data_IF_388690656539
#
_entry.id   IF_388690656539
#
_cell.length_a   1.000
_cell.length_b   1.000
_cell.length_c   1.000
_cell.angle_alpha   90.00
_cell.angle_beta   90.00
_cell.angle_gamma   90.00
#
_symmetry.space_group_name_H-M   'P 1'
#
loop_
_entity.id
_entity.type
_entity.pdbx_description
1 polymer ?
#
# COMPACT_ATOMS: atom_id res chain seq x y z
N UNK A 1 2.00 4.28 -6.42
CA UNK A 1 1.32 5.46 -5.98
C UNK A 1 0.15 5.94 -6.96
N UNK A 2 -0.79 4.67 -7.74
CA UNK A 2 -2.00 5.08 -8.09
C UNK A 2 -3.34 4.99 -7.28
N UNK A 3 -3.40 4.02 -6.34
CA UNK A 3 -4.55 4.04 -5.47
C UNK A 3 -4.70 5.15 -4.68
N UNK A 4 -3.72 5.89 -4.13
CA UNK A 4 -3.62 7.27 -3.51
C UNK A 4 -4.27 8.33 -4.30
N UNK A 5 -3.47 8.50 -5.40
CA UNK A 5 -3.86 9.34 -6.66
C UNK A 5 -5.72 9.00 -7.28
N UNK A 6 -5.63 7.78 -7.11
CA UNK A 6 -7.48 7.43 -7.82
C UNK A 6 -8.13 8.10 -6.39
N UNK A 7 -7.80 7.82 -5.04
CA UNK A 7 -8.38 8.81 -4.47
C UNK A 7 -8.38 10.03 -3.98
N UNK A 8 -7.15 10.78 -4.29
CA UNK A 8 -7.25 12.41 -4.57
C UNK A 8 -8.35 12.64 -5.28
N UNK A 9 -8.24 11.99 -6.84
CA UNK A 9 -9.01 12.78 -8.34
C UNK A 9 -10.77 11.85 -8.08
N UNK A 10 -11.00 11.42 -6.28
CA UNK A 10 -12.55 10.87 -6.84
C UNK A 10 -12.93 9.56 -7.72
N UNK A 11 -11.88 9.31 -7.55
CA UNK A 11 -12.38 7.66 -8.94
C UNK A 11 -11.41 7.98 -9.75
N UNK A 12 -11.30 9.50 -10.52
CA UNK A 12 -10.81 9.95 -11.63
C UNK A 12 -9.09 10.39 -11.47
N UNK A 13 -8.00 9.53 -12.46
CA UNK A 13 -6.64 10.03 -12.76
C UNK A 13 -5.75 9.53 -13.58
N UNK A 14 -5.29 10.40 -14.00
CA UNK A 14 -4.09 10.08 -14.99
C UNK A 14 -2.70 10.24 -14.97
N UNK A 15 -1.95 9.10 -15.11
CA UNK A 15 -0.56 9.54 -15.19
C UNK A 15 0.07 10.04 -16.00
N UNK A 16 0.67 11.46 -15.78
CA UNK A 16 0.87 12.74 -16.83
C UNK A 16 2.14 12.32 -17.30
N UNK A 17 3.17 11.76 -16.63
CA UNK A 17 4.42 11.41 -16.18
C UNK A 17 4.99 10.19 -16.29
N UNK A 18 5.10 9.33 -17.38
CA UNK A 18 5.62 8.01 -17.09
C UNK A 18 6.63 7.85 -17.72
N UNK A 19 7.77 7.21 -17.07
CA UNK A 19 9.23 6.88 -17.18
C UNK A 19 9.74 6.31 -18.36
N UNK A 20 10.03 6.23 -19.39
CA UNK A 20 10.56 5.56 -20.70
C UNK A 20 11.57 5.31 -20.74
N UNK A 21 12.48 5.59 -20.09
CA UNK A 21 13.89 4.45 -19.52
C UNK A 21 14.67 5.37 -18.54
N UNK A 22 15.77 5.79 -18.08
CA UNK A 22 16.81 6.49 -17.80
C UNK A 22 16.60 7.46 -17.31
N UNK A 23 16.21 8.20 -16.03
CA UNK A 23 16.44 9.32 -15.67
C UNK A 23 17.40 10.06 -15.45
N UNK A 24 17.34 11.35 -15.34
CA UNK A 24 19.06 12.22 -14.52
C UNK A 24 19.18 12.57 -13.07
N UNK A 25 18.19 12.32 -12.03
CA UNK A 25 17.63 13.59 -11.10
C UNK A 25 18.00 11.93 -9.73
N UNK A 26 18.03 11.03 -10.03
CA UNK A 26 18.40 10.17 -8.81
C UNK A 26 19.42 10.07 -8.57
N UNK A 27 20.29 9.17 -7.46
CA UNK A 27 21.58 9.23 -7.52
C UNK A 27 22.11 8.37 -8.24
N UNK A 28 21.53 7.00 -8.43
CA UNK A 28 21.75 6.10 -9.47
C UNK A 28 20.54 5.81 -10.87
N UNK A 29 20.93 5.98 -11.89
CA UNK A 29 19.88 6.15 -12.93
C UNK A 29 19.99 4.84 -13.86
N UNK A 30 19.68 3.68 -13.25
CA UNK A 30 19.52 2.18 -14.21
C UNK A 30 19.01 2.90 -15.31
N UNK A 31 19.03 2.09 -16.10
CA UNK A 31 18.34 1.68 -17.36
C UNK A 31 17.37 0.59 -16.99
N UNK A 32 16.00 0.88 -17.05
CA UNK A 32 14.78 -0.30 -17.18
C UNK A 32 14.83 -1.87 -17.31
N UNK A 33 14.45 -2.63 -17.39
CA UNK A 33 14.50 -4.14 -17.37
C UNK A 33 13.66 -3.54 -19.21
N UNK A 34 14.07 -4.32 -20.23
CA UNK A 34 13.65 -4.43 -21.40
C UNK A 34 11.88 -4.46 -21.33
N UNK A 35 11.21 -4.44 -21.36
CA UNK A 35 9.31 -4.38 -21.01
C UNK A 35 8.72 -3.57 -19.77
N UNK A 36 9.90 -3.06 -19.23
CA UNK A 36 9.36 -2.21 -17.84
C UNK A 36 8.29 -0.90 -18.54
N UNK A 37 8.35 -0.18 -19.73
CA UNK A 37 7.85 0.43 -20.03
C UNK A 37 6.29 0.03 -20.69
N UNK A 38 5.98 -0.82 -21.19
CA UNK A 38 4.98 -1.80 -21.20
C UNK A 38 4.32 -2.26 -19.87
N UNK A 39 4.88 -2.70 -18.67
CA UNK A 39 4.49 -3.07 -17.43
C UNK A 39 3.96 -2.08 -16.80
N UNK A 40 4.61 -1.25 -16.38
CA UNK A 40 4.13 -0.03 -16.06
C UNK A 40 2.94 0.45 -16.52
N UNK A 41 2.60 0.80 -18.21
CA UNK A 41 1.33 0.76 -18.61
C UNK A 41 0.35 0.63 -17.97
N UNK A 42 0.50 -0.99 -18.35
CA UNK A 42 -0.32 -1.59 -18.05
C UNK A 42 -0.94 -1.76 -16.47
N UNK A 43 -0.08 -1.28 -15.77
CA UNK A 43 -0.45 -1.82 -14.52
C UNK A 43 -1.22 -0.36 -14.06
N UNK A 44 -0.94 0.58 -14.64
CA UNK A 44 -1.35 2.36 -14.53
C UNK A 44 -2.93 1.56 -14.85
N UNK A 45 -3.43 1.23 -15.83
CA UNK A 45 -4.71 0.60 -16.48
C UNK A 45 -5.25 0.24 -15.48
N UNK A 46 -4.62 -1.02 -14.89
CA UNK A 46 -5.23 -2.05 -13.80
C UNK A 46 -5.56 -1.28 -12.73
N UNK A 47 -4.85 0.00 -12.35
CA UNK A 47 -5.52 0.76 -11.38
C UNK A 47 -6.50 1.84 -11.43
N UNK A 48 -6.49 1.75 -13.25
CA UNK A 48 -7.93 2.76 -13.22
C UNK A 48 -7.31 3.82 -14.21
N UNK A 49 -5.95 4.07 -14.86
CA UNK A 49 -5.11 5.22 -15.24
C UNK A 49 -6.21 5.60 -16.28
N UNK A 50 -7.08 6.70 -16.86
CA UNK A 50 -7.81 7.30 -17.91
C UNK A 50 -6.61 7.29 -18.83
N UNK A 51 -5.43 8.05 -18.83
CA UNK A 51 -4.09 8.38 -19.53
C UNK A 51 -3.31 7.93 -18.84
N UNK A 52 -2.18 7.70 -19.99
CA UNK A 52 -0.55 7.38 -19.44
C UNK A 52 0.05 8.00 -20.43
N UNK A 53 0.87 9.12 -19.87
CA UNK A 53 1.57 10.30 -20.85
C UNK A 53 2.72 10.09 -20.60
N UNK A 54 3.70 10.05 -21.45
CA UNK A 54 4.94 9.63 -21.27
C UNK A 54 6.10 10.72 -21.55
N UNK A 55 6.55 10.67 -20.33
CA UNK A 55 7.40 12.08 -20.39
C UNK A 55 9.15 11.61 -21.16
N UNK A 56 9.36 12.12 -21.98
CA UNK A 56 8.84 13.00 -23.02
C UNK A 56 9.18 11.88 -24.56
N UNK A 57 8.88 12.81 -25.13
CA UNK A 57 8.66 12.02 -26.79
C UNK A 57 9.56 12.29 -27.06
N UNK A 58 10.60 13.27 -27.13
CA UNK A 58 12.38 12.95 -27.54
C UNK A 58 13.66 13.46 -26.87
N UNK A 59 14.38 12.54 -26.29
CA UNK A 59 15.41 13.58 -25.40
C UNK A 59 16.06 14.36 -25.78
N UNK A 60 15.99 15.02 -24.92
CA UNK A 60 16.83 16.55 -25.29
C UNK A 60 18.35 16.58 -25.11
N UNK A 61 19.26 16.97 -26.48
CA UNK A 61 20.43 17.46 -26.41
C UNK A 61 21.01 18.14 -25.83
N UNK A 62 20.54 18.43 -24.67
CA UNK A 62 21.00 19.89 -23.82
C UNK A 62 20.58 20.23 -22.40
N UNK A 63 20.85 21.48 -21.57
CA UNK A 63 20.47 21.83 -20.27
C UNK A 63 20.07 20.04 -19.37
N UNK A 64 19.76 20.82 -18.43
CA UNK A 64 19.94 20.03 -17.15
C UNK A 64 19.18 18.47 -17.10
N UNK A 65 18.53 18.12 -18.00
CA UNK A 65 17.82 16.76 -18.14
C UNK A 65 18.24 16.72 -19.58
N UNK A 66 19.16 16.47 -20.44
CA UNK A 66 20.15 15.75 -21.28
C UNK A 66 20.59 14.59 -21.14
N UNK A 67 20.28 13.67 -20.14
CA UNK A 67 20.40 11.97 -19.68
C UNK A 67 18.93 11.53 -19.43
N UNK A 68 17.80 13.24 -19.49
CA UNK A 68 16.49 11.70 -19.49
C UNK A 68 16.13 11.77 -20.30
N UNK A 69 15.84 10.11 -20.48
CA UNK A 69 15.65 9.21 -22.01
C UNK A 69 14.02 9.57 -22.23
N UNK A 70 13.91 9.82 -23.39
CA UNK A 70 12.64 9.97 -24.42
C UNK A 70 12.03 8.43 -25.01
N UNK A 71 10.82 9.11 -25.40
CA UNK A 71 10.57 7.63 -26.51
C UNK A 71 11.33 7.68 -28.03
N UNK A 72 12.05 8.69 -28.25
CA UNK A 72 12.93 9.00 -29.67
C UNK A 72 14.13 9.49 -28.65
N UNK A 73 15.48 9.10 -29.53
CA UNK A 73 16.67 9.37 -29.33
C UNK A 73 17.17 10.84 -29.52
N UNK A 74 18.10 11.36 -29.02
CA UNK A 74 18.18 12.71 -29.79
C UNK A 74 18.35 13.07 -31.37
N UNK A 75 18.86 11.87 -31.76
CA UNK A 75 18.94 11.49 -33.46
C UNK A 75 17.92 11.62 -34.18
N UNK A 76 16.64 11.50 -33.08
CA UNK A 76 15.33 11.01 -34.22
C UNK A 76 15.09 10.07 -34.37
N UNK A 77 15.89 8.81 -33.95
CA UNK A 77 15.56 7.36 -34.37
C UNK A 77 14.79 6.73 -32.75
N UNK A 78 13.56 6.06 -33.04
CA UNK A 78 13.12 5.67 -32.00
C UNK A 78 13.85 4.93 -31.08
N UNK A 79 13.76 5.24 -29.77
CA UNK A 79 14.03 4.10 -28.35
C UNK A 79 13.45 2.95 -28.15
N UNK A 80 14.17 2.29 -27.51
CA UNK A 80 13.39 0.74 -26.87
C UNK A 80 11.72 0.88 -26.44
N UNK A 81 11.47 2.19 -25.50
CA UNK A 81 10.30 2.51 -24.71
C UNK A 81 9.03 3.02 -26.07
N UNK A 82 9.58 3.89 -26.93
CA UNK A 82 8.47 3.54 -28.14
C UNK A 82 7.80 2.45 -28.62
N UNK A 83 8.87 1.44 -28.98
CA UNK A 83 8.32 -0.04 -29.49
C UNK A 83 7.44 -0.73 -27.99
N UNK A 84 7.99 -0.63 -26.92
CA UNK A 84 7.30 -0.68 -26.05
C UNK A 84 5.67 -0.50 -25.84
N UNK A 85 5.95 0.75 -25.87
CA UNK A 85 4.52 1.61 -25.85
C UNK A 85 3.96 1.52 -26.82
N UNK A 86 4.47 1.53 -28.38
CA UNK A 86 3.24 1.02 -28.90
C UNK A 86 2.52 -0.15 -29.32
N UNK A 87 3.43 -1.27 -28.54
CA UNK A 87 2.87 -2.48 -27.87
C UNK A 87 1.86 -2.65 -26.89
N UNK A 88 1.71 -2.13 -26.38
CA UNK A 88 0.85 -1.84 -25.39
C UNK A 88 -0.64 -0.95 -25.88
N UNK A 89 -0.06 -0.22 -26.58
CA UNK A 89 -1.21 0.38 -27.59
C UNK A 89 -1.86 -0.21 -28.40
N UNK A 90 -1.54 -1.31 -29.21
CA UNK A 90 -1.94 -2.75 -29.11
C UNK A 90 -2.70 -3.53 -28.80
N UNK A 91 -2.12 -3.97 -27.50
CA UNK A 91 -2.87 -4.89 -26.91
C UNK A 91 -3.87 -4.11 -25.95
N UNK A 92 -4.25 -2.72 -26.15
CA UNK A 92 -5.24 -2.10 -25.16
C UNK A 92 -6.30 -2.25 -26.09
N UNK A 93 -6.31 -1.91 -27.67
CA UNK A 93 -7.12 -2.74 -28.10
C UNK A 93 -7.92 -3.53 -28.34
N UNK A 94 -7.35 -4.60 -27.94
CA UNK A 94 -7.39 -6.34 -28.01
C UNK A 94 -8.74 -6.75 -26.70
N UNK A 95 -8.43 -5.87 -25.43
CA UNK A 95 -9.46 -6.40 -24.37
C UNK A 95 -10.58 -4.97 -24.59
N UNK A 96 -10.79 -4.54 -25.55
CA UNK A 96 -12.11 -3.36 -25.87
C UNK A 96 -12.36 -3.05 -24.18
N UNK A 97 -13.50 -2.01 -24.10
CA UNK A 97 -13.93 -1.00 -23.40
C UNK A 97 -13.68 -1.99 -21.85
N UNK A 98 -12.88 -1.53 -20.77
CA UNK A 98 -12.70 -2.05 -19.43
C UNK A 98 -14.03 -1.49 -18.81
N UNK A 99 -14.56 -1.89 -17.51
CA UNK A 99 -15.12 -1.30 -16.50
C UNK A 99 -14.34 -0.33 -15.71
N UNK A 100 -15.29 0.70 -15.37
CA UNK A 100 -14.52 1.61 -14.35
C UNK A 100 -13.91 1.07 -13.10
N UNK A 101 -12.96 1.13 -11.99
CA UNK A 101 -12.26 0.49 -10.75
C UNK A 101 -14.05 0.93 -10.15
N UNK A 102 -14.17 -0.37 -9.56
CA UNK A 102 -15.08 -0.09 -8.49
C UNK A 102 -14.52 0.01 -6.92
N UNK A 103 -15.06 0.14 -5.57
CA UNK A 103 -14.72 0.26 -4.69
C UNK A 103 -14.41 -0.96 -4.10
N UNK A 104 -12.85 -0.91 -3.33
CA UNK A 104 -12.47 -2.33 -3.15
C UNK A 104 -13.41 -3.03 -1.82
N UNK A 105 -12.51 -4.23 -1.20
CA UNK A 105 -13.35 -4.89 -0.03
C UNK A 105 -12.09 -4.01 1.45
N UNK A 106 -10.93 -3.69 0.84
CA UNK A 106 -10.02 -3.24 1.80
C UNK A 106 -9.25 -2.06 1.47
N UNK A 107 -9.31 -0.96 2.70
CA UNK A 107 -9.18 0.58 2.79
C UNK A 107 -7.78 1.21 3.89
N UNK A 108 -6.99 1.93 3.01
CA UNK A 108 -5.78 2.53 3.92
C UNK A 108 -6.37 3.34 4.21
N UNK A 109 -6.75 3.69 5.71
CA UNK A 109 -6.69 5.52 5.57
C UNK A 109 -5.07 6.67 5.44
N UNK A 110 -5.41 7.70 4.77
CA UNK A 110 -4.02 8.03 4.70
C UNK A 110 -4.56 9.56 4.72
N UNK A 111 -4.19 10.48 5.72
CA UNK A 111 -3.98 11.79 6.23
C UNK A 111 -2.57 12.65 6.06
N UNK A 112 -2.64 13.50 5.57
CA UNK A 112 -1.63 14.58 4.78
C UNK A 112 -1.31 14.89 6.12
N UNK A 113 -2.57 15.41 7.41
CA UNK A 113 -1.98 16.31 8.29
C UNK A 113 -1.45 15.47 9.50
N UNK A 114 -1.36 13.70 8.96
CA UNK A 114 -0.91 12.75 10.19
C UNK A 114 0.52 13.17 9.60
N UNK A 115 0.86 12.79 8.35
CA UNK A 115 2.19 13.05 7.60
C UNK A 115 2.61 14.25 8.20
N UNK A 116 2.24 15.28 7.64
CA UNK A 116 2.97 15.90 8.25
C UNK A 116 3.13 16.42 9.85
N UNK A 117 2.39 16.18 10.88
CA UNK A 117 2.40 15.83 12.33
C UNK A 117 3.77 15.14 12.61
N UNK A 118 3.83 13.97 11.51
CA UNK A 118 5.06 13.23 12.24
C UNK A 118 6.12 13.66 11.17
N UNK A 119 5.81 14.27 10.61
CA UNK A 119 7.31 15.03 9.84
C UNK A 119 8.48 15.82 10.51
N UNK A 120 6.96 16.62 11.16
CA UNK A 120 7.50 17.80 12.47
C UNK A 120 8.31 16.90 14.21
N UNK A 121 7.23 16.23 14.19
CA UNK A 121 7.38 15.03 15.36
C UNK A 121 7.62 13.55 15.81
N UNK A 122 8.87 13.32 14.64
CA UNK A 122 8.73 11.95 14.75
C UNK A 122 8.93 11.05 15.79
N UNK A 123 9.87 11.80 16.77
CA UNK A 123 10.23 11.16 18.29
C UNK A 123 10.93 10.62 17.98
N UNK A 124 10.87 9.16 17.22
CA UNK A 124 12.02 8.44 16.64
C UNK A 124 12.47 8.64 15.33
N UNK A 125 13.56 9.13 14.97
CA UNK A 125 14.69 9.15 13.65
C UNK A 125 14.16 8.93 12.77
N UNK A 126 13.87 7.47 12.91
CA UNK A 126 13.48 6.07 12.43
C UNK A 126 11.60 6.25 11.95
N UNK A 127 10.98 6.76 12.58
CA UNK A 127 9.98 6.60 12.70
C UNK A 127 8.86 7.23 11.64
N UNK A 128 8.57 7.08 9.97
CA UNK A 128 8.14 7.60 9.17
C UNK A 128 7.10 7.02 8.74
N UNK A 129 5.70 7.74 8.68
CA UNK A 129 4.61 7.73 8.12
C UNK A 129 4.35 7.05 6.77
N UNK A 130 4.77 7.42 6.11
CA UNK A 130 5.29 7.29 4.65
C UNK A 130 5.50 5.74 4.68
N UNK A 131 6.77 5.22 5.48
CA UNK A 131 7.11 3.83 5.16
C UNK A 131 5.88 3.09 6.12
N UNK A 132 5.76 3.46 6.89
CA UNK A 132 4.96 2.48 7.54
C UNK A 132 3.48 2.09 6.73
N UNK A 133 2.89 3.00 6.16
CA UNK A 133 2.05 3.46 4.92
C UNK A 133 2.11 2.62 3.90
N UNK A 134 3.26 2.29 3.17
CA UNK A 134 4.19 1.23 2.33
C UNK A 134 4.05 0.12 2.82
N UNK A 135 4.52 -0.20 4.12
CA UNK A 135 4.88 -1.54 4.22
C UNK A 135 3.03 -2.32 4.57
N UNK A 136 2.10 -1.36 5.19
CA UNK A 136 0.30 -1.94 5.01
C UNK A 136 0.20 -2.57 3.66
N UNK A 137 0.53 -1.11 2.74
CA UNK A 137 0.31 -1.69 1.39
C UNK A 137 0.96 -3.09 0.77
N UNK A 138 2.54 -2.99 0.90
CA UNK A 138 2.91 -3.89 0.45
C UNK A 138 2.17 -5.09 1.05
N UNK A 139 2.01 -5.11 2.26
CA UNK A 139 1.50 -6.76 2.93
C UNK A 139 0.44 -7.14 2.37
N UNK A 140 -0.35 -5.95 2.18
CA UNK A 140 -2.08 -6.21 1.40
C UNK A 140 -1.67 -6.82 0.00
N UNK A 141 -0.80 -5.98 -0.61
CA UNK A 141 -0.70 -6.49 -2.07
C UNK A 141 -0.17 -7.65 -2.50
N UNK A 142 1.05 -7.90 -1.76
CA UNK A 142 1.32 -9.01 -1.89
C UNK A 142 0.24 -10.33 -1.65
N UNK A 143 -0.67 -10.24 -0.88
CA UNK A 143 -1.87 -11.49 -0.92
C UNK A 143 -2.83 -10.76 -2.32
N UNK A 144 -2.28 -10.20 -3.14
CA UNK A 144 -3.07 -9.85 -4.33
C UNK A 144 -4.45 -9.08 -4.10
N UNK A 145 -4.06 -8.55 -3.01
CA UNK A 145 -5.37 -7.94 -2.45
C UNK A 145 -5.47 -5.82 -3.26
N UNK A 146 -6.88 -6.00 -3.94
CA UNK A 146 -6.85 -4.69 -3.94
C UNK A 146 -7.04 -3.83 -2.96
N UNK A 147 -6.85 -2.56 -2.73
CA UNK A 147 -6.69 -1.65 -2.16
C UNK A 147 -6.74 -0.08 -2.33
N UNK A 148 -7.67 0.36 -1.63
CA UNK A 148 -7.92 1.63 -1.81
C UNK A 148 -7.39 2.44 -0.76
N UNK A 149 -7.06 3.86 -0.92
CA UNK A 149 -6.63 4.90 -0.19
C UNK A 149 -8.03 5.76 0.62
N UNK A 150 -8.34 6.06 1.41
CA UNK A 150 -9.64 6.86 1.60
C UNK A 150 -8.47 8.14 2.33
N UNK A 151 -9.75 9.31 2.35
CA UNK A 151 -9.37 10.26 3.63
C UNK A 151 -9.66 10.07 5.09
N UNK A 152 -9.79 10.44 5.99
CA UNK A 152 -10.08 10.63 7.16
C UNK A 152 -12.11 10.74 7.25
N UNK A 153 -12.00 11.36 6.66
CA UNK A 153 -13.33 11.93 6.14
C UNK A 153 -14.23 11.37 5.28
N UNK A 154 -13.76 10.20 4.83
CA UNK A 154 -14.11 9.39 3.61
C UNK A 154 -15.19 7.93 4.43
N UNK A 155 -16.83 7.77 3.53
CA UNK A 155 -17.20 6.97 4.47
C UNK A 155 -16.42 5.54 4.39
N UNK A 156 -16.91 4.32 5.38
CA UNK A 156 -16.60 3.18 5.36
C UNK A 156 -16.91 2.33 5.08
N UNK A 157 -18.61 2.34 4.43
CA UNK A 157 -19.87 1.37 3.98
C UNK A 157 -18.64 0.42 2.96
N UNK A 158 -19.17 -0.77 2.76
CA UNK A 158 -18.81 -1.49 2.06
C UNK A 158 -17.44 -2.22 2.02
N UNK A 159 -16.58 -1.69 3.29
CA UNK A 159 -15.11 -2.37 3.14
C UNK A 159 -15.44 -3.35 4.49
N UNK A 160 -14.28 -4.29 4.33
CA UNK A 160 -14.48 -5.23 5.13
C UNK A 160 -13.29 -5.40 5.83
N UNK A 161 -11.78 -4.74 5.73
CA UNK A 161 -10.91 -4.27 6.31
C UNK A 161 -10.17 -2.98 5.85
N UNK A 162 -10.12 -1.83 7.12
CA UNK A 162 -9.98 -0.92 7.44
C UNK A 162 -8.91 -0.97 8.03
N UNK A 163 -7.36 -0.26 7.72
CA UNK A 163 -5.95 -0.05 8.09
C UNK A 163 -6.16 1.70 8.44
N UNK A 164 -5.89 2.04 9.55
CA UNK A 164 -5.54 2.97 10.04
C UNK A 164 -3.73 2.94 10.37
N UNK A 165 -3.02 3.12 9.97
CA UNK A 165 -1.62 3.60 9.72
C UNK A 165 -1.28 4.92 10.72
N UNK A 166 -0.84 5.60 11.17
CA UNK A 166 -0.58 6.44 12.40
C UNK A 166 -1.19 7.83 11.96
N UNK A 167 -2.91 7.84 12.23
CA UNK A 167 -3.66 8.61 12.34
C UNK A 167 -3.45 9.74 13.62
N UNK A 168 -2.79 10.36 13.47
CA UNK A 168 -2.44 11.14 14.40
C UNK A 168 -3.86 12.15 15.62
N UNK A 169 -4.53 12.96 14.18
CA UNK A 169 -5.60 13.36 15.31
C UNK A 169 -6.51 12.42 14.69
N UNK A 170 -7.68 12.29 15.31
CA UNK A 170 -9.08 11.21 15.12
C UNK A 170 -10.31 12.20 15.63
N UNK A 171 -10.85 13.35 14.67
CA UNK A 171 -12.45 13.77 14.84
C UNK A 171 -13.40 13.43 15.49
N UNK A 172 -14.21 13.73 16.06
CA UNK A 172 -15.43 12.88 16.89
C UNK A 172 -16.43 12.03 15.96
N UNK A 173 -16.56 12.88 14.54
CA UNK A 173 -17.37 11.99 13.41
C UNK A 173 -16.78 11.27 13.08
N UNK A 174 -15.09 11.05 12.73
CA UNK A 174 -14.49 9.74 12.78
C UNK A 174 -14.56 8.41 13.54
N UNK A 175 -14.30 9.11 14.79
CA UNK A 175 -14.30 8.05 15.80
C UNK A 175 -15.33 7.37 16.01
N UNK A 176 -16.75 8.03 15.78
CA UNK A 176 -18.54 7.82 15.47
C UNK A 176 -18.26 6.94 14.30
N UNK A 177 -18.26 7.38 12.94
CA UNK A 177 -17.89 6.01 11.63
C UNK A 177 -16.93 4.96 12.28
N UNK A 178 -15.94 4.97 12.96
CA UNK A 178 -14.92 3.81 13.17
C UNK A 178 -15.39 2.69 14.02
N UNK A 179 -16.40 3.41 15.41
CA UNK A 179 -17.34 2.49 16.18
C UNK A 179 -18.47 1.97 15.51
N UNK A 180 -19.38 2.49 14.48
CA UNK A 180 -19.98 1.94 13.97
C UNK A 180 -19.91 0.95 12.55
N UNK A 181 -18.05 0.63 12.11
CA UNK A 181 -17.64 0.13 11.21
C UNK A 181 -17.95 -1.56 11.84
N UNK A 182 -18.23 -2.31 11.12
CA UNK A 182 -18.55 -3.73 11.32
C UNK A 182 -17.35 -4.56 10.61
N UNK A 183 -16.74 -4.25 9.89
CA UNK A 183 -15.67 -4.77 9.25
C UNK A 183 -14.33 -5.13 10.49
N UNK A 184 -13.42 -5.50 9.78
CA UNK A 184 -11.82 -5.18 11.22
C UNK A 184 -11.33 -4.07 10.89
N UNK A 185 -11.09 -3.48 12.00
CA UNK A 185 -10.78 -1.93 11.92
C UNK A 185 -8.73 -2.03 12.63
N UNK A 186 -8.01 -2.51 11.91
CA UNK A 186 -6.75 -2.07 12.41
C UNK A 186 -5.73 -1.12 12.59
N UNK A 187 -5.04 -0.58 14.10
CA UNK A 187 -5.01 0.65 14.39
C UNK A 187 -3.98 0.56 14.85
N UNK A 188 -2.68 1.03 14.02
CA UNK A 188 -1.38 1.40 14.10
C UNK A 188 -0.88 1.98 15.04
N UNK A 189 0.31 1.89 16.01
CA UNK A 189 0.70 2.89 17.06
C UNK A 189 0.88 4.40 16.82
N UNK A 190 0.13 5.49 17.62
CA UNK A 190 0.51 6.64 17.46
C UNK A 190 -0.81 6.78 17.08
N UNK A 191 -1.72 6.32 17.00
CA UNK A 191 -3.26 6.87 16.49
C UNK A 191 -4.02 7.35 17.54
N UNK A 192 -4.97 8.27 17.19
CA UNK A 192 -5.54 9.59 18.51
C UNK A 192 -4.61 9.87 19.45
N UNK A 193 -3.11 9.70 18.95
CA UNK A 193 -2.40 10.75 20.19
C UNK A 193 -2.68 12.15 20.00
N UNK A 194 -3.01 13.25 18.89
CA UNK A 194 -2.93 14.38 19.72
C UNK A 194 -4.31 14.79 19.42
N UNK A 195 -4.64 16.28 19.61
CA UNK A 195 -5.89 16.81 19.07
C UNK A 195 -5.45 17.63 17.92
N UNK A 196 -6.47 18.52 17.39
CA UNK A 196 -6.30 19.30 16.24
C UNK A 196 -5.18 20.61 16.54
N UNK A 197 -4.91 20.82 17.59
CA UNK A 197 -4.20 22.15 18.64
C UNK A 197 -2.44 21.51 18.92
N UNK A 198 -2.35 19.56 18.39
CA UNK A 198 -1.75 19.10 17.84
C UNK A 198 -0.90 19.38 19.83
N UNK A 199 -1.64 18.98 20.89
CA UNK A 199 -1.75 18.66 22.31
C UNK A 199 -2.18 17.23 22.56
N UNK A 200 -1.36 16.66 23.67
CA UNK A 200 -1.70 15.31 23.73
C UNK A 200 -3.23 15.25 24.53
N UNK A 201 -4.04 14.27 23.91
CA UNK A 201 -5.36 14.42 24.64
C UNK A 201 -5.79 14.19 25.86
N UNK A 202 -6.39 14.81 26.69
CA UNK A 202 -6.80 14.65 28.33
C UNK A 202 -6.97 13.15 28.82
N UNK A 203 -7.38 12.23 28.11
CA UNK A 203 -7.95 10.59 28.57
C UNK A 203 -6.38 10.10 28.00
N UNK A 204 -5.25 10.58 27.66
CA UNK A 204 -4.01 10.42 26.86
C UNK A 204 -4.86 9.17 25.39
N UNK A 205 -3.74 8.91 24.64
CA UNK A 205 -3.84 8.28 23.28
C UNK A 205 -4.08 6.75 23.78
N UNK A 206 -5.65 6.24 22.89
CA UNK A 206 -6.04 7.04 21.25
C UNK A 206 -7.01 7.77 21.47
N UNK A 207 -6.99 8.64 22.24
CA UNK A 207 -8.39 9.92 22.36
C UNK A 207 -9.48 9.42 22.06
N UNK A 208 -9.96 10.43 21.47
CA UNK A 208 -11.25 9.53 21.02
C UNK A 208 -11.55 7.82 20.88
N UNK A 209 -10.68 7.42 20.32
CA UNK A 209 -10.68 6.08 20.33
C UNK A 209 -10.87 5.32 21.35
N UNK A 210 -10.31 5.86 22.56
CA UNK A 210 -10.51 4.53 23.97
C UNK A 210 -11.43 3.64 23.91
N UNK A 211 -12.51 4.23 23.84
CA UNK A 211 -13.72 3.44 23.94
C UNK A 211 -13.48 2.69 22.88
N UNK A 212 -13.21 2.64 22.04
CA UNK A 212 -13.93 1.82 20.52
C UNK A 212 -12.62 0.31 21.40
N UNK A 213 -11.11 0.62 21.19
CA UNK A 213 -10.05 0.02 21.36
C UNK A 213 -10.14 -0.46 22.30
N UNK A 214 -10.55 -0.14 23.80
CA UNK A 214 -10.44 -0.54 25.22
C UNK A 214 -9.40 -0.07 25.65
N UNK A 215 -8.21 0.43 25.38
CA UNK A 215 -7.36 0.65 25.52
C UNK A 215 -6.48 2.56 26.28
N UNK A 216 -5.77 2.38 26.37
CA UNK A 216 -5.41 3.88 27.16
C UNK A 216 -3.37 3.67 26.91
N UNK A 217 -2.78 4.41 26.04
CA UNK A 217 -1.34 4.55 25.82
C UNK A 217 -0.82 5.51 27.17
N UNK A 218 0.06 4.74 27.96
CA UNK A 218 0.55 5.55 29.04
C UNK A 218 1.86 5.85 29.30
N UNK A 219 2.48 5.14 28.06
CA UNK A 219 3.85 5.65 27.40
C UNK A 219 4.19 4.98 26.36
N UNK A 220 5.50 5.98 25.58
CA UNK A 220 5.78 5.22 24.32
C UNK A 220 7.69 5.38 24.28
N UNK A 221 8.11 4.43 23.47
CA UNK A 221 9.56 4.27 23.49
C UNK A 221 10.02 4.31 21.73
N UNK A 222 11.11 4.61 21.45
CA UNK A 222 11.70 5.03 20.15
C UNK A 222 13.04 4.32 20.06
N UNK A 223 13.30 3.40 19.30
CA UNK A 223 14.26 2.31 19.11
C UNK A 223 15.13 2.98 18.27
N UNK A 224 16.86 2.76 18.35
CA UNK A 224 17.87 3.34 17.64
C UNK A 224 17.78 1.74 16.31
N UNK A 225 18.13 2.24 15.42
CA UNK A 225 18.29 1.01 14.33
C UNK A 225 18.98 -0.34 14.95
N UNK A 226 18.71 -1.48 14.92
CA UNK A 226 18.92 -2.69 15.47
C UNK A 226 18.52 -2.92 16.60
N UNK A 227 17.72 -1.90 17.47
CA UNK A 227 17.23 -2.68 18.89
C UNK A 227 15.97 -2.89 17.97
N UNK A 228 14.89 -3.56 19.09
CA UNK A 228 14.04 -4.10 19.32
C UNK A 228 13.28 -4.53 20.50
N UNK A 229 12.12 -4.71 20.38
CA UNK A 229 11.38 -6.08 21.50
C UNK A 229 11.02 -6.88 20.83
N UNK A 230 10.84 -8.01 21.41
CA UNK A 230 10.67 -9.20 20.65
C UNK A 230 9.27 -9.06 21.56
N UNK A 231 8.06 -9.91 20.51
CA UNK A 231 6.79 -10.09 20.50
C UNK A 231 6.57 -11.68 19.87
N UNK A 232 5.86 -12.21 21.28
CA UNK A 232 5.06 -13.57 20.50
C UNK A 232 3.68 -13.35 20.26
N UNK A 233 3.10 -13.77 18.99
CA UNK A 233 2.40 -13.71 18.51
C UNK A 233 1.94 -15.05 17.69
N UNK A 234 0.76 -15.68 17.78
CA UNK A 234 0.22 -17.40 17.29
C UNK A 234 1.38 -18.14 17.70
N UNK A 235 2.36 -18.54 18.84
CA UNK A 235 3.76 -19.23 18.99
C UNK A 235 4.62 -19.22 18.21
N UNK A 236 4.82 -17.59 17.64
CA UNK A 236 5.97 -17.63 16.58
C UNK A 236 6.57 -16.10 17.20
N UNK A 237 7.83 -16.17 17.16
CA UNK A 237 8.28 -14.99 17.90
C UNK A 237 8.65 -13.69 16.69
N UNK A 238 8.22 -12.46 17.05
CA UNK A 238 8.40 -11.58 16.10
C UNK A 238 9.42 -10.45 16.84
N UNK A 239 9.12 -8.95 15.77
CA UNK A 239 9.72 -8.23 16.83
C UNK A 239 9.00 -6.81 16.71
N UNK A 240 9.13 -5.81 17.52
CA UNK A 240 8.73 -4.42 17.53
C UNK A 240 10.00 -3.51 17.17
N UNK A 241 10.19 -3.34 16.21
CA UNK A 241 11.47 -1.99 15.78
C UNK A 241 11.21 -0.81 15.57
N UNK A 242 11.74 0.09 15.88
CA UNK A 242 11.64 1.52 15.48
C UNK A 242 10.87 2.24 16.97
N UNK A 243 9.67 1.72 17.31
CA UNK A 243 8.50 2.07 18.06
C UNK A 243 7.87 1.28 18.80
N UNK A 244 7.15 1.89 20.23
CA UNK A 244 6.76 0.67 20.60
C UNK A 244 6.16 1.81 22.11
N UNK A 245 4.69 1.22 22.19
CA UNK A 245 3.45 1.65 23.41
C UNK A 245 3.31 1.15 25.00
N UNK A 246 2.95 0.98 25.51
CA UNK A 246 2.07 0.80 26.62
C UNK A 246 1.26 1.22 26.81
N UNK A 247 0.89 -0.01 26.63
CA UNK A 247 -0.75 0.00 26.86
C UNK A 247 -1.70 -0.50 28.20
N UNK A 248 -2.59 -0.24 28.97
CA UNK A 248 -3.62 -0.39 30.00
C UNK A 248 -4.79 -0.88 29.09
N UNK A 249 -5.63 -1.36 29.88
CA UNK A 249 -7.33 -1.63 29.30
C UNK A 249 -7.92 -2.37 29.75
N UNK A 250 -8.95 -2.79 28.93
CA UNK A 250 -9.99 -3.80 28.91
C UNK A 250 -9.91 -4.83 27.63
N UNK A 251 -9.62 -4.37 26.43
CA UNK A 251 -8.66 -4.87 25.63
C UNK A 251 -8.35 -6.47 25.77
N UNK A 252 -8.74 -7.63 25.01
CA UNK A 252 -8.02 -8.92 24.70
C UNK A 252 -6.72 -8.40 24.16
N UNK A 253 -6.02 -9.05 24.53
CA UNK A 253 -4.50 -9.31 24.44
C UNK A 253 -4.18 -10.13 23.83
N UNK A 254 -3.76 -10.30 22.19
CA UNK A 254 -3.86 -11.62 21.62
C UNK A 254 -2.33 -11.48 21.11
N UNK A 255 -1.45 -11.09 21.45
CA UNK A 255 0.20 -11.01 21.76
C UNK A 255 0.80 -9.89 22.32
N UNK A 256 1.76 -10.56 23.06
CA UNK A 256 2.90 -9.84 24.11
C UNK A 256 3.95 -9.50 23.70
N UNK A 257 4.78 -8.78 24.10
CA UNK A 257 6.15 -8.81 24.60
C UNK A 257 6.82 -9.44 24.90
N UNK A 258 7.94 -9.92 24.80
CA UNK A 258 8.72 -10.97 26.14
C UNK A 258 8.87 -10.38 27.22
N UNK A 259 8.97 -9.01 27.19
CA UNK A 259 8.61 -8.50 29.16
C UNK A 259 7.08 -8.20 29.93
N UNK A 260 6.40 -8.95 28.83
CA UNK A 260 4.85 -9.15 29.03
C UNK A 260 4.10 -7.97 29.25
N UNK A 261 4.41 -7.28 28.52
CA UNK A 261 3.35 -6.22 27.68
C UNK A 261 2.55 -6.30 26.48
N UNK A 262 1.04 -5.77 26.38
CA UNK A 262 0.35 -6.31 25.29
C UNK A 262 1.14 -5.64 24.24
N UNK A 263 0.95 -6.34 22.80
CA UNK A 263 1.64 -5.72 21.90
C UNK A 263 0.50 -5.33 20.78
N UNK A 264 -0.69 -6.92 20.94
CA UNK A 264 -1.78 -6.60 20.08
C UNK A 264 -2.58 -6.73 21.13
N UNK A 265 -4.00 -5.68 21.09
CA UNK A 265 -4.89 -6.05 21.87
C UNK A 265 -6.22 -5.65 20.54
N UNK A 266 -7.28 -6.42 20.68
CA UNK A 266 -8.55 -6.59 20.26
C UNK A 266 -9.76 -6.07 21.30
N UNK A 267 -10.78 -5.26 21.11
CA UNK A 267 -11.96 -5.61 21.08
C UNK A 267 -13.02 -5.16 19.99
N UNK A 268 -13.80 -6.96 20.12
CA UNK A 268 -14.84 -6.89 19.21
C UNK A 268 -14.28 -7.17 17.78
N UNK A 269 -14.14 -6.43 17.09
CA UNK A 269 -13.62 -6.27 15.62
C UNK A 269 -12.29 -5.02 15.54
N UNK A 270 -12.09 -4.20 16.68
CA UNK A 270 -11.11 -3.20 16.14
C UNK A 270 -9.86 -4.09 17.50
N UNK A 271 -8.90 -4.15 16.72
CA UNK A 271 -7.58 -4.23 16.69
C UNK A 271 -6.47 -3.14 16.66
N UNK A 272 -5.64 -2.79 17.94
CA UNK A 272 -4.60 -2.17 17.97
C UNK A 272 -3.71 -2.62 18.39
N UNK A 273 -2.25 -2.21 17.39
CA UNK A 273 -1.01 -3.16 17.47
C UNK A 273 0.13 -1.41 18.32
N UNK A 274 0.40 -2.64 19.64
CA UNK A 274 1.04 -1.48 20.22
C UNK A 274 2.53 -0.88 20.01
N UNK A 275 2.85 -1.05 18.68
CA UNK A 275 4.44 -0.48 18.47
C UNK A 275 4.50 -0.58 16.79
N UNK A 276 5.52 -0.96 16.41
CA UNK A 276 5.94 -0.60 14.59
C UNK A 276 6.42 -2.42 14.52
N UNK A 277 5.40 -3.47 13.84
CA UNK A 277 5.69 -4.82 13.57
C UNK A 277 6.96 -4.70 12.93
N UNK A 278 7.77 -5.93 12.87
CA UNK A 278 8.47 -6.15 12.01
C UNK A 278 7.68 -6.42 10.32
N UNK A 279 8.39 -6.92 9.27
CA UNK A 279 7.62 -7.20 8.16
C UNK A 279 6.85 -8.94 8.41
N UNK A 280 7.83 -9.48 8.59
CA UNK A 280 7.45 -11.20 9.52
C UNK A 280 6.02 -10.99 10.07
N UNK A 281 5.46 -9.94 11.51
CA UNK A 281 4.60 -9.89 12.05
C UNK A 281 3.25 -8.78 11.61
N UNK A 282 3.96 -8.26 10.89
CA UNK A 282 2.68 -7.14 9.64
C UNK A 282 1.99 -8.60 8.87
N UNK A 283 3.04 -8.75 8.06
CA UNK A 283 2.10 -10.00 7.31
C UNK A 283 1.37 -10.85 7.67
N UNK A 284 2.05 -11.80 8.55
CA UNK A 284 1.22 -13.03 9.62
C UNK A 284 0.14 -12.11 10.13
N UNK A 285 0.12 -11.22 10.88
CA UNK A 285 -1.44 -10.35 11.54
C UNK A 285 -2.43 -9.81 9.83
N UNK A 286 -1.98 -9.10 9.21
CA UNK A 286 -3.09 -8.47 7.88
C UNK A 286 -3.47 -9.86 7.18
N UNK A 287 -2.73 -11.15 6.71
CA UNK A 287 -2.66 -12.55 6.78
C UNK A 287 -4.10 -12.87 6.93
N UNK A 288 -4.07 -13.16 8.45
CA UNK A 288 -5.27 -13.97 9.43
C UNK A 288 -6.57 -12.83 9.43
N UNK A 289 -6.37 -11.43 9.49
CA UNK A 289 -7.16 -10.79 9.29
C UNK A 289 -7.95 -10.70 8.16
N UNK A 290 -7.25 -10.72 6.97
CA UNK A 290 -7.78 -10.38 5.78
C UNK A 290 -8.37 -12.20 5.66
N UNK A 291 -8.09 -13.04 6.05
CA UNK A 291 -8.95 -14.26 6.16
C UNK A 291 -10.24 -14.54 6.80
N UNK A 292 -9.80 -13.99 8.06
CA UNK A 292 -11.02 -14.19 9.07
C UNK A 292 -11.81 -12.99 8.39
N UNK A 293 -11.67 -11.82 7.43
CA UNK A 293 -12.59 -10.63 7.11
C UNK A 293 -13.47 -11.66 5.52
N UNK A 294 -13.12 -12.83 5.20
CA UNK A 294 -13.35 -13.32 3.61
C UNK A 294 -12.71 -13.06 2.85
N UNK A 295 -11.39 -12.29 2.49
CA UNK A 295 -10.96 -11.79 1.48
C UNK A 295 -10.67 -13.38 0.85
N UNK A 296 -10.97 -12.57 -0.45
CA UNK A 296 -10.26 -14.04 -1.58
C UNK A 296 -8.22 -13.40 -1.99
N UNK A 297 -7.51 -13.72 -1.24
CA UNK A 297 -6.33 -13.81 -0.91
C UNK A 297 -5.31 -14.73 -2.07
N UNK A 298 -4.32 -14.04 -2.70
CA UNK A 298 -3.48 -15.23 -3.30
C UNK A 298 -2.16 -15.27 -2.87
N UNK A 299 -1.63 -16.17 -2.58
CA UNK A 299 -0.29 -16.22 -2.16
C UNK A 299 0.99 -16.65 -3.71
N UNK A 300 1.00 -14.80 -3.97
CA UNK A 300 1.79 -14.53 -5.39
C UNK A 300 3.42 -14.87 -4.60
N UNK A 301 3.47 -15.60 -5.67
CA UNK A 301 5.07 -15.00 -5.70
C UNK A 301 5.84 -13.97 -5.62
N UNK A 302 7.35 -14.07 -5.17
CA UNK A 302 7.94 -12.70 -4.63
C UNK A 302 8.28 -11.82 -5.86
N UNK A 303 8.10 -10.50 -5.50
CA UNK A 303 8.39 -9.94 -7.15
C UNK A 303 6.97 -10.05 -8.01
N UNK A 304 5.93 -10.73 -7.87
CA UNK A 304 4.71 -10.73 -8.40
C UNK A 304 3.52 -9.21 -7.88
N UNK A 305 3.23 -9.23 -8.33
CA UNK A 305 1.50 -7.95 -8.43
C UNK A 305 0.34 -8.24 -8.98
N UNK A 306 -0.46 -8.32 -8.74
CA UNK A 306 -1.67 -8.23 -9.46
C UNK A 306 -2.66 -7.23 -8.95
N UNK A 307 -3.94 -6.54 -10.05
CA UNK A 307 -4.52 -6.16 -9.47
C UNK A 307 -6.08 -6.38 -10.35
N UNK A 308 -7.02 -6.45 -9.77
CA UNK A 308 -8.38 -6.88 -10.72
C UNK A 308 -9.01 -5.49 -11.13
N UNK A 309 -9.44 -5.62 -12.17
CA UNK A 309 -10.45 -4.55 -12.29
C UNK A 309 -11.68 -5.17 -13.77
N UNK A 310 -12.86 -4.48 -13.13
CA UNK A 310 -13.92 -5.40 -13.35
C UNK A 310 -13.61 -6.60 -13.80
N UNK A 311 -13.99 -7.83 -15.05
CA UNK A 311 -13.23 -9.42 -14.76
C UNK A 311 -12.38 -9.48 -15.56
N UNK A 312 -11.71 -8.70 -15.55
CA UNK A 312 -10.07 -8.93 -15.50
C UNK A 312 -8.93 -8.82 -14.38
N UNK A 313 -8.10 -9.79 -14.76
CA UNK A 313 -6.68 -9.49 -13.26
C UNK A 313 -5.38 -9.49 -14.26
N UNK A 314 -5.05 -8.53 -13.64
CA UNK A 314 -3.78 -8.05 -14.70
C UNK A 314 -2.50 -8.98 -13.54
N UNK A 315 -2.06 -9.29 -13.75
CA UNK A 315 -0.55 -10.17 -13.40
C UNK A 315 0.71 -8.84 -13.49
N UNK A 316 1.52 -8.66 -12.98
CA UNK A 316 2.78 -7.93 -13.37
C UNK A 316 4.04 -8.57 -12.62
N UNK A 317 5.31 -8.90 -13.01
CA UNK A 317 6.24 -9.24 -13.19
C UNK A 317 7.20 -8.61 -12.83
N UNK A 318 7.90 -7.88 -11.17
CA UNK A 318 8.89 -7.35 -11.10
C UNK A 318 10.53 -7.43 -11.19
N UNK A 319 10.12 -9.22 -11.22
CA UNK A 319 11.71 -10.04 -11.15
C UNK A 319 12.33 -9.70 -12.91
N UNK A 320 13.67 -9.99 -12.65
CA UNK A 320 14.42 -10.06 -14.00
C UNK A 320 14.27 -11.23 -14.18
N UNK A 321 13.68 -12.20 -13.43
CA UNK A 321 13.42 -14.13 -14.03
C UNK A 321 12.04 -14.12 -14.01
N UNK A 322 11.59 -15.43 -14.88
CA UNK A 322 10.46 -15.90 -14.84
C UNK A 322 10.13 -16.27 -13.80
N UNK A 323 8.65 -16.18 -13.40
CA UNK A 323 8.17 -17.00 -12.40
C UNK A 323 6.66 -17.19 -13.08
N UNK A 324 6.02 -18.53 -12.49
CA UNK A 324 5.15 -18.95 -12.27
C UNK A 324 3.88 -18.42 -11.48
N UNK A 325 2.92 -18.19 -12.52
CA UNK A 325 1.97 -18.07 -11.86
C UNK A 325 0.79 -18.64 -11.82
N UNK A 326 0.58 -19.77 -12.54
CA UNK A 326 -0.16 -21.01 -12.38
C UNK A 326 -1.14 -21.62 -11.40
N UNK A 327 -0.37 -21.27 -10.02
CA UNK A 327 -1.90 -21.55 -8.97
C UNK A 327 -2.06 -20.19 -8.72
N UNK A 328 -2.24 -18.86 -9.37
CA UNK A 328 -2.95 -17.81 -8.63
C UNK A 328 -4.26 -17.53 -9.68
N UNK A 329 -3.79 -18.11 -11.25
CA UNK A 329 -4.90 -18.06 -12.46
C UNK A 329 -6.34 -18.86 -12.05
N UNK A 330 -7.05 -18.41 -12.53
CA UNK A 330 -8.50 -18.96 -11.96
C UNK A 330 -9.02 -18.75 -13.56
N UNK A 331 -8.80 -18.00 -14.20
CA UNK A 331 -9.97 -17.56 -15.61
C UNK A 331 -9.01 -18.03 -16.88
N UNK A 332 -9.17 -16.98 -18.13
CA UNK A 332 -8.37 -17.40 -19.14
C UNK A 332 -7.56 -16.21 -19.38
N UNK A 333 -6.57 -16.83 -19.67
CA UNK A 333 -5.30 -15.96 -20.54
C UNK A 333 -5.79 -15.42 -21.09
N UNK A 334 -6.00 -13.88 -21.46
CA UNK A 334 -6.30 -13.42 -22.26
C UNK A 334 -5.00 -12.48 -23.37
N UNK A 335 -4.08 -12.58 -22.44
CA UNK A 335 -2.44 -12.05 -22.79
C UNK A 335 -1.71 -12.40 -21.84
N UNK A 336 -0.46 -12.71 -22.27
CA UNK A 336 0.62 -12.98 -21.82
C UNK A 336 0.60 -15.03 -21.47
N UNK A 337 1.73 -15.33 -20.23
CA UNK A 337 1.56 -16.76 -20.17
C UNK A 337 1.29 -17.00 -18.67
N UNK A 338 1.48 -18.33 -18.51
CA UNK A 338 1.10 -18.77 -17.17
C UNK A 338 2.77 -19.23 -16.38
N UNK A 339 4.27 -18.98 -17.19
CA UNK A 339 5.12 -18.87 -16.81
C UNK A 339 5.61 -16.99 -16.98
N UNK A 340 5.58 -16.40 -16.60
CA UNK A 340 5.08 -15.30 -16.48
C UNK A 340 6.63 -14.46 -16.24
N UNK A 341 7.39 -13.92 -17.84
CA UNK A 341 8.71 -13.27 -17.96
C UNK A 341 9.11 -12.33 -17.29
N UNK A 342 10.22 -11.93 -16.99
CA UNK A 342 10.68 -10.94 -15.90
C UNK A 342 10.60 -9.66 -16.37
N UNK A 343 10.23 -8.48 -15.91
CA UNK A 343 9.93 -7.16 -17.18
C UNK A 343 8.01 -7.47 -17.86
N UNK A 344 7.76 -8.94 -17.64
CA UNK A 344 6.14 -8.76 -18.18
C UNK A 344 5.28 -9.02 -17.53
N UNK A 345 3.76 -8.63 -18.52
CA UNK A 345 2.34 -8.64 -17.82
C UNK A 345 1.52 -9.97 -18.47
N UNK A 346 0.58 -10.30 -17.48
CA UNK A 346 -0.35 -11.42 -18.48
C UNK A 346 -1.84 -10.77 -17.56
N UNK A 347 -2.87 -11.31 -18.47
CA UNK A 347 -4.29 -11.02 -18.26
C UNK A 347 -4.75 -12.02 -18.12
N UNK A 348 -6.09 -12.24 -17.12
CA UNK A 348 -6.92 -13.44 -17.27
C UNK A 348 -8.02 -12.59 -17.13
N UNK A 349 -9.31 -13.34 -17.89
CA UNK A 349 -10.49 -12.50 -17.63
C UNK A 349 -11.39 -14.26 -17.20
N UNK A 350 -11.76 -13.26 -15.82
CA UNK A 350 -12.01 -13.72 -14.76
C UNK A 350 -13.93 -14.24 -15.09
N UNK A 351 -14.51 -15.14 -14.64
CA UNK A 351 -15.56 -15.92 -14.87
C UNK A 351 -16.86 -14.84 -14.50
#
# INVERSE_FOLDING_TARGET
>A
HHDLYRACGRGRFWIMEQQPGPVNWAPYNPDPLPGMQRLWGWEAFAHGAELVSYFRWRQAPFAQEQFHAGLNRPDGAPDRALHEVTQLGTELKTLGDIEATTQTDVAIVYSYDSHWALLNQPQGQNFSYIVQTLAIYRALREKGLNVDFVSPEAPLDGYKLVVLPSQIHVSDEMAMRLTNFDGDLIVLPRSGSRTVSHEIPANLAPGPLSKLLGIKVTRAESFREFAAVEVDYRSKTYTFDRWREYVEGDAETVAHTTDGHPAITRKKNAYYIAGWPDEALLKDFLDVRAAAAGLSILDLPFGVRTRTRGNYRVFVNYNPQTVSIADCVSGELVLGSLDLAGADVAIERLA
#
